data_IF_442750455325
#
_entry.id   IF_442750455325
#
_cell.length_a   1.000
_cell.length_b   1.000
_cell.length_c   1.000
_cell.angle_alpha   90.00
_cell.angle_beta   90.00
_cell.angle_gamma   90.00
#
_symmetry.space_group_name_H-M   'P 1'
#
loop_
_entity.id
_entity.type
_entity.pdbx_description
1 polymer ?
#
# COMPACT_ATOMS: atom_id res chain seq x y z
N UNK A 1 22.29 -18.93 -18.96
CA UNK A 1 21.50 -18.51 -20.13
C UNK A 1 21.75 -16.73 -19.54
N UNK A 2 22.13 -16.48 -20.95
CA UNK A 2 22.62 -15.14 -20.93
C UNK A 2 21.52 -14.04 -20.83
N UNK A 3 21.46 -13.46 -20.21
CA UNK A 3 20.86 -11.97 -20.01
C UNK A 3 20.81 -11.08 -21.06
N UNK A 4 19.51 -11.43 -22.14
CA UNK A 4 19.47 -10.30 -23.24
C UNK A 4 19.34 -8.71 -22.75
N UNK A 5 20.37 -7.98 -22.31
CA UNK A 5 20.46 -6.30 -22.36
C UNK A 5 20.03 -5.75 -23.52
N UNK A 6 19.10 -6.13 -24.40
CA UNK A 6 18.62 -5.27 -25.44
C UNK A 6 18.13 -4.08 -24.80
N UNK A 7 18.30 -3.01 -24.66
CA UNK A 7 17.98 -1.64 -24.61
C UNK A 7 16.85 -1.49 -25.38
N UNK A 8 15.66 -1.58 -26.27
CA UNK A 8 14.98 -1.22 -26.34
C UNK A 8 14.26 0.12 -25.76
N UNK A 9 14.37 1.67 -26.93
CA UNK A 9 13.26 2.63 -25.46
C UNK A 9 12.11 1.85 -25.49
N UNK A 10 12.12 1.79 -23.42
CA UNK A 10 11.01 1.11 -23.23
C UNK A 10 10.03 2.55 -23.49
N UNK A 11 8.52 2.05 -24.17
CA UNK A 11 7.43 2.75 -23.95
C UNK A 11 7.07 3.53 -22.51
N UNK A 12 6.47 4.99 -22.25
CA UNK A 12 6.29 5.03 -20.85
C UNK A 12 5.38 4.27 -20.19
N UNK A 13 5.79 3.57 -19.04
CA UNK A 13 4.48 2.78 -18.84
C UNK A 13 4.16 3.03 -17.09
N UNK A 14 4.65 3.76 -16.74
CA UNK A 14 4.33 3.84 -14.81
C UNK A 14 3.29 5.17 -14.82
N UNK A 15 2.43 4.75 -14.24
CA UNK A 15 1.34 5.97 -13.52
C UNK A 15 1.99 6.57 -12.32
N UNK A 16 2.11 7.69 -11.97
CA UNK A 16 2.23 8.23 -10.80
C UNK A 16 0.92 9.17 -10.46
N UNK A 17 0.57 8.28 -8.81
CA UNK A 17 -0.46 8.87 -8.93
C UNK A 17 0.22 9.86 -6.80
N UNK A 18 0.02 11.37 -6.83
CA UNK A 18 0.57 11.88 -5.64
C UNK A 18 -0.66 12.58 -4.88
N UNK A 19 -0.62 12.31 -3.77
CA UNK A 19 -1.63 12.42 -2.63
C UNK A 19 -1.25 13.23 -1.89
N UNK A 20 -2.47 14.41 -1.96
CA UNK A 20 -2.34 15.85 -0.62
C UNK A 20 -2.83 15.51 0.49
N UNK A 21 -3.59 13.99 0.37
CA UNK A 21 -4.20 13.83 2.25
C UNK A 21 -4.51 14.95 2.74
N UNK A 22 -5.33 15.79 2.62
CA UNK A 22 -5.70 16.90 2.92
C UNK A 22 -4.43 17.59 2.82
N UNK A 23 -4.01 18.32 4.20
CA UNK A 23 -3.17 18.85 4.65
C UNK A 23 -2.06 18.31 4.97
N UNK A 24 -2.53 17.06 5.50
CA UNK A 24 -1.23 15.92 5.95
C UNK A 24 0.79 16.04 4.95
N UNK A 25 0.08 15.71 3.72
CA UNK A 25 1.41 16.05 3.26
C UNK A 25 1.67 17.11 2.24
N UNK A 26 0.28 18.00 1.93
CA UNK A 26 0.24 19.24 1.09
C UNK A 26 0.57 20.42 1.69
N UNK A 27 0.55 20.10 3.33
CA UNK A 27 0.74 21.27 4.43
C UNK A 27 1.90 21.30 4.24
N UNK A 28 3.51 20.43 4.20
CA UNK A 28 4.55 20.53 4.25
C UNK A 28 5.64 20.41 2.79
N UNK A 29 4.70 19.85 2.26
CA UNK A 29 5.04 18.88 1.00
C UNK A 29 4.40 19.79 -0.40
N UNK A 30 5.48 20.16 -1.43
CA UNK A 30 4.41 21.08 -2.49
C UNK A 30 4.19 20.47 -3.48
N UNK A 31 3.26 19.63 -3.55
CA UNK A 31 2.65 18.28 -4.44
C UNK A 31 2.39 18.67 -5.79
N UNK A 32 2.29 20.48 -6.26
CA UNK A 32 2.27 21.04 -7.62
C UNK A 32 3.63 21.06 -8.69
N UNK A 33 4.11 21.74 -7.67
CA UNK A 33 5.65 21.52 -7.97
C UNK A 33 6.13 20.11 -8.41
N UNK A 34 5.97 19.02 -7.31
CA UNK A 34 6.82 17.74 -7.32
C UNK A 34 5.85 17.18 -9.01
N UNK A 35 4.51 17.72 -8.70
CA UNK A 35 4.19 17.02 -9.97
C UNK A 35 4.80 17.29 -11.21
N UNK A 36 5.19 18.17 -11.76
CA UNK A 36 5.59 19.00 -12.94
C UNK A 36 7.07 18.47 -12.91
N UNK A 37 7.85 18.14 -11.84
CA UNK A 37 9.20 17.73 -11.77
C UNK A 37 8.89 15.94 -12.34
N UNK A 38 7.87 15.28 -11.95
CA UNK A 38 7.99 14.31 -12.43
C UNK A 38 7.52 13.73 -13.21
N UNK A 39 7.07 14.98 -14.24
CA UNK A 39 6.00 14.41 -15.49
C UNK A 39 7.16 14.53 -16.71
N UNK A 40 8.27 14.83 -16.17
CA UNK A 40 9.82 15.47 -17.31
C UNK A 40 10.39 13.71 -17.16
N UNK A 41 10.20 12.96 -16.42
CA UNK A 41 10.93 11.87 -15.71
C UNK A 41 10.50 10.40 -16.90
N UNK A 42 11.60 10.37 -18.13
CA UNK A 42 10.93 9.66 -19.08
C UNK A 42 10.01 8.17 -19.29
N UNK A 43 10.18 7.44 -18.05
CA UNK A 43 9.53 6.47 -18.03
C UNK A 43 8.09 6.68 -17.27
N UNK A 44 7.57 8.05 -16.80
CA UNK A 44 6.51 8.19 -16.72
C UNK A 44 5.20 8.73 -17.47
N UNK A 45 4.49 8.01 -17.73
CA UNK A 45 2.92 7.86 -18.69
C UNK A 45 2.38 8.80 -18.37
N UNK A 46 1.71 9.27 -16.92
CA UNK A 46 1.43 9.98 -16.11
C UNK A 46 1.54 10.28 -14.91
N UNK A 47 1.49 11.59 -14.77
CA UNK A 47 0.86 12.36 -13.03
C UNK A 47 -0.63 12.78 -13.08
N UNK A 48 -0.45 12.07 -11.77
CA UNK A 48 -1.89 12.61 -11.41
C UNK A 48 -2.26 13.11 -10.32
N UNK A 49 -2.55 14.08 -9.42
CA UNK A 49 -2.83 15.18 -8.14
C UNK A 49 -4.01 14.57 -7.55
N UNK A 50 -4.03 13.81 -6.64
CA UNK A 50 -5.51 13.83 -5.74
C UNK A 50 -5.84 14.15 -4.51
N UNK A 51 -6.32 14.62 -4.05
CA UNK A 51 -6.67 15.21 -2.78
C UNK A 51 -6.52 14.12 -1.66
N UNK A 52 -7.33 12.91 -2.07
CA UNK A 52 -7.58 11.60 -1.52
C UNK A 52 -7.16 10.32 -2.13
N UNK A 53 -6.36 10.36 -2.39
CA UNK A 53 -6.32 8.85 -3.54
C UNK A 53 -6.26 7.24 -2.60
N UNK A 54 -6.75 7.69 -2.12
CA UNK A 54 -7.33 6.37 -0.98
C UNK A 54 -8.76 6.19 -1.00
N UNK A 55 -9.42 7.26 -1.08
CA UNK A 55 -11.03 7.49 -0.95
C UNK A 55 -11.38 6.84 -2.21
N UNK A 56 -12.86 6.47 -2.37
CA UNK A 56 -13.38 5.99 -3.66
C UNK A 56 -12.92 6.22 -4.25
N UNK A 57 -13.28 7.77 -4.67
CA UNK A 57 -13.41 8.33 -5.99
C UNK A 57 -11.93 8.12 -6.40
N UNK A 58 -10.66 8.32 -5.23
CA UNK A 58 -9.42 8.90 -5.80
C UNK A 58 -8.88 7.04 -6.59
N UNK A 59 -9.54 5.66 -5.66
CA UNK A 59 -9.23 4.79 -6.80
C UNK A 59 -9.77 4.25 -8.08
N UNK A 60 -10.92 5.01 -8.05
CA UNK A 60 -11.89 4.76 -9.59
C UNK A 60 -11.42 5.62 -10.50
N UNK A 61 -10.31 6.92 -9.65
CA UNK A 61 -9.66 7.64 -11.10
C UNK A 61 -8.67 6.95 -11.17
N UNK A 62 -7.50 6.30 -10.40
CA UNK A 62 -6.52 5.14 -10.70
C UNK A 62 -7.06 4.33 -11.60
N UNK A 63 -8.20 3.55 -11.45
CA UNK A 63 -8.17 2.91 -12.27
C UNK A 63 -8.88 3.00 -13.80
N UNK A 64 -9.56 4.03 -13.70
CA UNK A 64 -9.72 4.68 -15.22
C UNK A 64 -8.25 5.05 -15.72
N UNK A 65 -7.46 5.50 -15.04
CA UNK A 65 -6.03 6.08 -16.25
C UNK A 65 -5.84 5.17 -16.22
N UNK A 66 -5.58 3.59 -15.61
CA UNK A 66 -5.04 2.44 -16.10
C UNK A 66 -5.25 1.98 -17.42
N UNK A 67 -7.11 2.08 -17.59
CA UNK A 67 -7.42 1.47 -18.33
C UNK A 67 -7.32 2.35 -19.83
N UNK A 68 -7.63 3.69 -19.70
CA UNK A 68 -7.80 5.00 -20.52
C UNK A 68 -6.39 5.12 -21.20
N UNK A 69 -5.21 5.15 -20.25
CA UNK A 69 -3.80 5.48 -20.85
C UNK A 69 -3.00 3.79 -20.95
N UNK A 70 -3.77 3.01 -20.92
CA UNK A 70 -2.57 1.90 -20.86
C UNK A 70 -1.34 1.46 -20.15
N UNK A 71 -1.62 2.22 -18.37
CA UNK A 71 -0.56 2.06 -17.55
C UNK A 71 -0.56 0.38 -17.10
N UNK A 72 0.85 0.35 -17.15
CA UNK A 72 0.92 -1.22 -16.68
C UNK A 72 1.43 -1.73 -15.15
N UNK A 73 1.99 -0.34 -14.78
CA UNK A 73 2.60 -0.36 -13.19
C UNK A 73 2.75 1.45 -12.77
N UNK A 74 2.32 1.38 -11.39
CA UNK A 74 2.19 2.51 -10.68
C UNK A 74 2.64 2.74 -9.34
N UNK A 75 2.94 4.02 -9.43
CA UNK A 75 3.59 4.35 -8.24
C UNK A 75 2.20 5.09 -7.47
N UNK A 76 2.48 5.22 -6.02
CA UNK A 76 1.50 5.74 -5.47
C UNK A 76 2.50 6.14 -4.19
N UNK A 77 2.58 7.92 -4.58
CA UNK A 77 3.16 8.99 -3.15
C UNK A 77 2.57 9.25 -2.68
N UNK A 78 2.50 8.65 -1.30
CA UNK A 78 1.10 8.79 -0.16
C UNK A 78 1.86 8.67 1.59
N UNK A 79 1.09 7.63 1.77
CA UNK A 79 1.52 7.08 3.11
C UNK A 79 1.82 6.02 3.08
N UNK A 80 2.59 5.31 4.19
CA UNK A 80 3.18 3.42 4.44
C UNK A 80 2.41 2.93 3.71
N UNK A 81 3.36 2.00 3.28
CA UNK A 81 2.52 0.99 2.35
C UNK A 81 1.99 -0.30 3.10
N UNK A 82 2.52 0.25 4.65
CA UNK A 82 1.90 -0.96 6.07
C UNK A 82 0.70 -0.48 6.05
N UNK A 83 -0.20 0.54 5.56
CA UNK A 83 -2.07 0.86 5.97
C UNK A 83 -2.04 0.98 4.67
N UNK A 84 -2.13 1.21 3.53
CA UNK A 84 -2.34 1.08 2.32
C UNK A 84 -2.11 0.11 1.17
N UNK A 85 -1.49 -0.27 1.50
CA UNK A 85 -0.50 -1.85 0.64
C UNK A 85 -1.29 -1.92 -0.08
N UNK A 86 -2.41 -2.89 1.01
CA UNK A 86 -3.77 -3.99 0.49
C UNK A 86 -4.59 -3.32 -0.57
N UNK A 87 -5.03 -2.15 -0.02
CA UNK A 87 -5.97 -1.02 -0.84
C UNK A 87 -4.91 -1.19 -1.94
N UNK A 88 -4.03 -0.66 -2.56
CA UNK A 88 -3.52 -0.49 -3.88
C UNK A 88 -3.67 -1.82 -4.94
N UNK A 89 -3.23 -3.25 -4.08
CA UNK A 89 -3.43 -4.78 -4.73
C UNK A 89 -4.35 -4.48 -4.83
N UNK A 90 -5.76 -4.43 -4.40
CA UNK A 90 -7.30 -4.46 -4.32
C UNK A 90 -7.00 -3.62 -5.68
N UNK A 91 -6.94 -2.18 -5.90
CA UNK A 91 -6.97 -1.46 -7.35
C UNK A 91 -6.97 -1.96 -7.99
N UNK A 92 -5.52 -2.49 -8.35
CA UNK A 92 -4.98 -3.33 -9.57
C UNK A 92 -5.96 -4.55 -9.74
N UNK A 93 -6.33 -5.01 -9.13
CA UNK A 93 -6.89 -6.44 -8.99
C UNK A 93 -8.00 -5.62 -10.01
N UNK A 94 -9.18 -5.04 -9.85
CA UNK A 94 -10.13 -4.45 -10.14
C UNK A 94 -10.13 -3.77 -11.64
N UNK A 95 -8.64 -3.06 -11.67
CA UNK A 95 -7.96 -2.48 -13.51
C UNK A 95 -7.70 -3.92 -14.29
N UNK A 96 -7.34 -5.29 -13.57
CA UNK A 96 -6.99 -5.62 -14.48
C UNK A 96 -5.28 -6.10 -14.31
N UNK A 97 -4.61 -5.52 -13.48
CA UNK A 97 -3.48 -5.94 -13.12
C UNK A 97 -2.99 -6.52 -12.15
N UNK A 98 -1.71 -7.02 -12.33
CA UNK A 98 -1.22 -8.04 -11.44
C UNK A 98 -0.78 -7.16 -10.52
N UNK A 99 -1.24 -7.43 -9.19
CA UNK A 99 -1.11 -6.35 -7.43
C UNK A 99 0.61 -6.02 -7.30
N UNK A 100 1.24 -7.00 -8.03
CA UNK A 100 2.58 -7.01 -7.97
C UNK A 100 3.69 -5.77 -8.26
N UNK A 101 2.78 -4.99 -9.54
CA UNK A 101 2.92 -3.98 -10.09
C UNK A 101 2.39 -2.58 -9.53
N UNK A 102 3.28 -2.55 -8.25
CA UNK A 102 2.81 -1.39 -7.57
C UNK A 102 4.01 -0.61 -6.48
N UNK A 103 4.62 0.60 -6.82
CA UNK A 103 5.44 0.75 -5.46
C UNK A 103 4.78 1.78 -5.04
N UNK A 104 5.09 2.27 -3.67
CA UNK A 104 4.49 3.25 -2.58
C UNK A 104 5.74 4.08 -2.38
N UNK A 105 5.28 5.54 -3.15
CA UNK A 105 6.66 5.96 -2.16
C UNK A 105 5.74 6.80 -0.76
N UNK A 106 6.69 6.20 0.44
CA UNK A 106 6.10 7.15 1.83
C UNK A 106 6.46 8.63 1.76
N UNK A 107 5.93 9.64 1.39
CA UNK A 107 6.16 10.91 1.48
C UNK A 107 5.44 11.40 2.43
N UNK A 108 4.29 10.74 3.72
CA UNK A 108 3.70 11.23 4.53
C UNK A 108 4.03 10.89 5.98
N UNK A 109 4.56 10.01 7.01
CA UNK A 109 5.44 9.32 7.79
C UNK A 109 6.70 9.44 7.99
N UNK A 110 6.91 9.38 6.56
CA UNK A 110 8.55 9.66 6.46
C UNK A 110 9.06 10.86 5.87
N UNK A 111 8.01 11.69 5.75
CA UNK A 111 8.69 13.07 5.20
C UNK A 111 7.86 14.14 5.46
N UNK A 112 6.40 13.77 5.05
CA UNK A 112 5.43 15.61 5.62
C UNK A 112 5.50 15.78 7.24
N UNK A 113 5.36 14.81 7.77
CA UNK A 113 5.41 14.68 9.36
C UNK A 113 6.41 14.86 9.93
N UNK A 114 7.44 14.67 9.45
CA UNK A 114 8.81 14.25 9.97
C UNK A 114 9.52 15.98 9.97
N UNK A 115 9.21 16.86 8.91
CA UNK A 115 10.03 17.69 8.22
C UNK A 115 8.87 19.14 8.15
N UNK A 116 7.97 19.06 9.36
CA UNK A 116 6.74 20.09 9.24
C UNK A 116 7.58 21.56 8.79
N UNK A 117 8.77 21.88 9.48
CA UNK A 117 9.12 23.30 9.40
C UNK A 117 10.29 23.53 8.31
N UNK A 118 10.81 22.52 7.62
CA UNK A 118 11.28 22.41 6.74
C UNK A 118 11.33 21.82 5.31
N UNK A 119 9.64 22.56 4.93
CA UNK A 119 9.36 22.82 3.37
C UNK A 119 9.69 22.44 2.25
N UNK A 120 10.84 22.93 1.99
CA UNK A 120 11.39 23.14 0.40
C UNK A 120 12.68 21.68 0.86
N UNK A 121 13.20 21.37 1.88
CA UNK A 121 13.84 19.96 2.01
C UNK A 121 12.86 19.13 1.78
N UNK A 122 11.79 19.13 2.78
CA UNK A 122 10.46 17.90 2.94
C UNK A 122 9.99 17.82 1.46
N UNK A 123 10.11 18.38 0.08
CA UNK A 123 9.60 18.72 -1.09
C UNK A 123 10.72 17.96 -2.10
N UNK A 124 12.45 18.38 -1.87
CA UNK A 124 13.53 17.73 -2.43
C UNK A 124 13.19 16.26 -1.51
N UNK A 125 13.22 16.15 -0.98
CA UNK A 125 13.25 14.53 -0.15
C UNK A 125 12.47 13.49 -0.64
N UNK A 126 10.66 14.55 -0.51
CA UNK A 126 9.43 13.63 -1.27
C UNK A 126 9.94 13.27 -2.93
N UNK A 127 10.87 14.34 -3.68
CA UNK A 127 11.04 14.42 -4.85
C UNK A 127 11.90 13.14 -5.20
N UNK A 128 13.05 12.89 -4.35
CA UNK A 128 13.98 11.64 -4.43
C UNK A 128 13.46 10.59 -3.83
N UNK A 129 12.33 10.38 -3.23
CA UNK A 129 11.66 9.27 -2.39
C UNK A 129 10.52 8.74 -3.93
N UNK A 130 10.08 9.92 -4.80
CA UNK A 130 9.43 9.45 -5.68
C UNK A 130 10.51 8.89 -7.07
N UNK A 131 11.17 9.64 -7.10
CA UNK A 131 12.59 9.07 -8.60
C UNK A 131 12.48 7.60 -7.87
N UNK A 132 13.05 7.30 -6.16
CA UNK A 132 13.25 5.94 -6.35
C UNK A 132 11.97 4.57 -6.04
N UNK A 133 11.28 5.69 -6.22
CA UNK A 133 9.63 4.48 -5.97
C UNK A 133 9.97 4.36 -7.84
N UNK A 134 9.98 4.75 -8.97
CA UNK A 134 9.67 4.68 -9.96
C UNK A 134 10.73 4.10 -10.45
N UNK A 135 12.30 4.19 -10.56
CA UNK A 135 13.02 3.57 -10.32
C UNK A 135 12.90 2.45 -10.30
N UNK A 136 12.10 2.06 -8.95
CA UNK A 136 11.96 0.33 -8.42
C UNK A 136 11.03 -0.24 -9.88
N UNK A 137 9.53 0.69 -9.96
CA UNK A 137 8.76 0.17 -10.11
C UNK A 137 9.05 -0.47 -11.99
N UNK A 138 10.50 0.20 -12.67
CA UNK A 138 10.53 0.11 -13.50
C UNK A 138 11.06 -1.43 -13.67
N UNK A 139 11.42 -1.99 -12.89
CA UNK A 139 12.08 -3.43 -13.03
C UNK A 139 10.91 -4.27 -12.16
N UNK A 140 9.84 -3.90 -11.39
CA UNK A 140 8.40 -4.79 -11.11
C UNK A 140 8.33 -5.60 -12.33
N UNK A 141 7.93 -6.92 -11.81
CA UNK A 141 7.58 -8.19 -12.77
C UNK A 141 6.12 -8.56 -12.01
N UNK A 142 4.93 -8.71 -12.92
CA UNK A 142 4.18 -9.60 -12.43
C UNK A 142 4.51 -11.07 -11.71
N UNK A 143 3.89 -11.34 -10.47
CA UNK A 143 4.09 -12.05 -9.37
C UNK A 143 2.85 -12.76 -9.37
N UNK A 144 2.88 -13.82 -9.36
CA UNK A 144 1.60 -14.82 -8.82
C UNK A 144 1.21 -14.78 -7.50
N UNK A 145 0.23 -14.95 -6.98
CA UNK A 145 -0.31 -14.68 -5.29
C UNK A 145 -0.13 -17.10 -5.55
N UNK A 146 0.11 -16.75 -4.20
CA UNK A 146 0.67 -18.10 -4.05
C UNK A 146 -0.63 -18.72 -3.02
N UNK A 147 -1.73 -19.62 -3.89
CA UNK A 147 -2.72 -20.35 -3.15
C UNK A 147 -2.38 -21.10 -2.01
N UNK A 148 -2.60 -21.35 -0.49
CA UNK A 148 -2.48 -22.13 0.29
C UNK A 148 -3.69 -22.62 1.17
N UNK A 149 -4.08 -23.86 1.38
CA UNK A 149 -5.16 -24.53 2.06
C UNK A 149 -4.77 -23.82 3.09
N UNK A 150 -6.60 -23.31 4.15
CA UNK A 150 -6.62 -23.27 5.17
C UNK A 150 -7.07 -24.41 6.09
N UNK A 151 -6.43 -24.67 7.20
CA UNK A 151 -7.08 -25.65 7.96
C UNK A 151 -8.18 -24.72 8.65
N UNK A 152 -9.40 -25.80 9.04
CA UNK A 152 -10.35 -25.40 9.29
C UNK A 152 -10.00 -25.10 11.01
N UNK A 153 -9.31 -24.97 11.61
CA UNK A 153 -9.26 -25.37 12.72
C UNK A 153 -8.55 -23.70 13.65
N UNK A 154 -8.89 -22.97 15.08
CA UNK A 154 -8.53 -22.53 15.42
C UNK A 154 -7.50 -22.49 17.08
N UNK A 155 -6.76 -22.04 17.30
CA UNK A 155 -6.28 -21.68 18.48
C UNK A 155 -6.07 -20.42 18.99
N UNK A 156 -6.61 -20.55 20.31
CA UNK A 156 -6.74 -19.54 21.30
C UNK A 156 -6.09 -19.27 22.30
N UNK A 157 -5.21 -18.21 22.62
CA UNK A 157 -3.92 -18.64 23.68
C UNK A 157 -4.66 -17.59 24.73
N UNK A 158 -5.37 -18.15 25.59
CA UNK A 158 -5.61 -17.41 26.97
C UNK A 158 -7.32 -17.58 27.21
N UNK A 159 -7.39 -18.63 28.54
CA UNK A 159 -8.88 -18.22 28.62
C UNK A 159 -9.88 -17.61 29.95
N UNK A 160 -9.34 -16.19 29.34
CA UNK A 160 -9.73 -14.92 30.07
C UNK A 160 -11.01 -14.57 29.68
N UNK A 161 -12.21 -13.77 29.92
CA UNK A 161 -13.15 -13.56 29.31
C UNK A 161 -13.36 -13.23 27.88
N UNK A 162 -12.20 -12.40 27.21
CA UNK A 162 -12.08 -12.59 25.57
C UNK A 162 -12.06 -13.67 25.04
N UNK A 163 -11.39 -14.74 25.43
CA UNK A 163 -10.42 -15.58 24.91
C UNK A 163 -11.92 -16.72 25.15
N UNK A 164 -12.59 -16.93 25.96
CA UNK A 164 -13.45 -17.63 26.02
C UNK A 164 -15.08 -17.27 25.02
N UNK A 165 -14.97 -15.90 25.14
CA UNK A 165 -16.14 -15.31 23.98
C UNK A 165 -15.31 -15.47 22.80
N UNK A 166 -14.17 -15.72 22.53
CA UNK A 166 -13.73 -16.23 21.25
C UNK A 166 -13.63 -17.06 20.58
N UNK A 167 -13.97 -18.41 21.77
CA UNK A 167 -13.56 -19.67 21.91
C UNK A 167 -15.55 -19.60 21.02
N UNK A 168 -16.67 -19.54 22.07
CA UNK A 168 -17.96 -19.97 22.08
C UNK A 168 -18.63 -19.24 20.69
N UNK A 169 -17.93 -18.36 20.32
CA UNK A 169 -18.26 -17.80 18.90
C UNK A 169 -17.94 -18.53 18.34
N UNK A 170 -16.67 -19.03 17.62
CA UNK A 170 -16.55 -20.06 16.83
C UNK A 170 -16.49 -21.52 16.67
N UNK A 171 -17.04 -22.03 18.12
CA UNK A 171 -16.95 -23.27 18.12
C UNK A 171 -18.37 -24.12 17.45
N UNK A 172 -19.11 -23.11 17.08
CA UNK A 172 -20.37 -23.54 16.36
C UNK A 172 -20.13 -24.04 15.26
N UNK A 173 -18.72 -23.51 14.26
CA UNK A 173 -18.10 -23.87 13.02
C UNK A 173 -17.08 -24.20 12.85
N UNK A 174 -15.74 -24.27 13.44
CA UNK A 174 -14.90 -24.53 13.90
C UNK A 174 -14.38 -25.41 14.84
N UNK A 175 -13.49 -26.36 14.88
CA UNK A 175 -12.91 -27.31 15.71
C UNK A 175 -11.74 -25.60 16.76
N UNK A 176 -12.21 -25.37 17.81
CA UNK A 176 -11.67 -24.26 18.49
C UNK A 176 -10.36 -25.28 19.99
N UNK A 177 -9.33 -24.90 19.71
CA UNK A 177 -8.22 -25.23 20.79
C UNK A 177 -7.96 -24.27 21.64
N UNK A 178 -8.67 -24.26 22.97
CA UNK A 178 -8.38 -22.67 23.83
C UNK A 178 -7.18 -23.34 25.37
N UNK A 179 -6.09 -22.61 24.96
CA UNK A 179 -5.05 -22.72 25.99
C UNK A 179 -4.89 -21.80 26.98
N UNK A 180 -5.10 -22.30 27.92
CA UNK A 180 -4.46 -21.53 29.18
C UNK A 180 -3.27 -21.86 29.64
N UNK A 181 -2.58 -21.09 30.59
CA UNK A 181 -1.02 -20.77 31.31
C UNK A 181 -1.55 -21.75 32.68
N UNK A 182 -2.96 -21.16 33.40
CA UNK A 182 -3.17 -21.00 34.12
C UNK A 182 -3.95 -22.50 34.73
N UNK A 183 -4.20 -23.44 35.99
CA UNK A 183 -5.04 -24.66 35.91
C UNK A 183 -6.39 -24.10 35.62
N UNK A 184 -6.48 -22.88 35.76
CA UNK A 184 -8.62 -22.20 35.83
C UNK A 184 -8.45 -21.61 34.70
N UNK A 185 -9.56 -21.57 33.87
CA UNK A 185 -10.10 -20.23 33.36
C UNK A 185 -10.36 -19.00 33.82
N UNK A 186 -10.71 -18.01 33.30
CA UNK A 186 -11.94 -17.08 33.81
C UNK A 186 -10.71 -15.74 33.83
N UNK A 187 -9.53 -15.66 34.01
CA UNK A 187 -8.72 -14.79 33.82
C UNK A 187 -8.75 -13.68 35.08
N UNK A 188 -8.32 -12.76 35.03
CA UNK A 188 -8.69 -11.29 35.98
C UNK A 188 -10.34 -11.43 35.98
N UNK A 189 -11.07 -11.70 35.49
CA UNK A 189 -12.51 -11.70 36.06
C UNK A 189 -13.16 -12.57 36.58
N UNK A 190 -12.46 -13.70 36.86
CA UNK A 190 -12.77 -14.76 38.25
C UNK A 190 -11.71 -14.31 39.40
N UNK A 191 -11.25 -13.48 39.27
CA UNK A 191 -10.84 -12.70 40.91
C UNK A 191 -11.64 -11.44 41.31
N UNK A 192 -12.55 -10.61 40.77
CA UNK A 192 -13.39 -9.44 41.33
C UNK A 192 -15.03 -10.30 41.89
#
# INVERSE_FOLDING_TARGET
>A
MAIKTENSPHEPNIGVFLCKCGKNIAGTVDIDELAKEIEKIPEVKLVQVNTYTCSDPGQVEIETAIKEQGIEKIVVAACSPRLHGPTWKTVLRRAGINPSLVEVANIREQCSWVHLSEKKEATKKAKELIEMAIAKAELLEAIDDIVVPVNQRVLIIGGGVAGIQAALDLANNYEVILVEKSPTIGGKMALI
#
